data_IF_609945420086
#
_entry.id   IF_609945420086
#
_cell.length_a   1.000
_cell.length_b   1.000
_cell.length_c   1.000
_cell.angle_alpha   90.00
_cell.angle_beta   90.00
_cell.angle_gamma   90.00
#
_symmetry.space_group_name_H-M   'P 1'
#
loop_
_entity.id
_entity.type
_entity.pdbx_description
1 polymer ?
#
# COMPACT_ATOMS: atom_id res chain seq x y z
N UNK A 1 12.57 -12.39 19.67
CA UNK A 1 11.51 -12.47 20.26
C UNK A 1 10.84 -10.85 20.25
N UNK A 2 10.00 -10.59 19.64
CA UNK A 2 9.30 -8.92 19.40
C UNK A 2 8.39 -8.40 20.60
N UNK A 3 8.91 -7.59 20.84
CA UNK A 3 8.34 -7.15 22.39
C UNK A 3 6.70 -6.77 22.12
N UNK A 4 6.06 -6.67 22.89
CA UNK A 4 4.73 -6.62 23.32
C UNK A 4 4.75 -4.44 23.85
N UNK A 5 3.78 -4.37 23.04
CA UNK A 5 3.77 -2.65 23.93
C UNK A 5 2.34 -2.33 24.41
N UNK A 6 2.23 -1.69 25.32
CA UNK A 6 1.06 -0.94 25.43
C UNK A 6 -0.24 -0.70 24.70
N UNK A 7 -1.36 -1.39 24.88
CA UNK A 7 -2.25 -0.98 24.16
C UNK A 7 -2.35 -2.21 23.21
N UNK A 8 -1.29 -3.48 23.35
CA UNK A 8 -1.67 -4.50 22.05
C UNK A 8 -2.34 -5.21 22.47
N UNK A 9 -3.28 -6.01 21.23
CA UNK A 9 -4.30 -6.37 21.48
C UNK A 9 -4.28 -7.93 20.89
N UNK A 10 -4.17 -9.14 22.38
CA UNK A 10 -3.93 -10.59 22.50
C UNK A 10 -4.89 -11.51 22.11
N UNK A 11 -4.72 -12.26 21.54
CA UNK A 11 -5.76 -13.63 21.42
C UNK A 11 -5.21 -14.77 21.98
N UNK A 12 -6.55 -15.80 21.95
CA UNK A 12 -5.96 -17.07 22.83
C UNK A 12 -7.28 -18.55 22.41
N UNK A 13 -7.24 -19.75 22.09
CA UNK A 13 -7.88 -20.18 22.45
C UNK A 13 -8.19 -20.79 23.64
N UNK A 14 -9.57 -20.78 24.24
CA UNK A 14 -9.50 -21.03 25.44
C UNK A 14 -9.92 -22.85 25.67
N UNK A 15 -10.14 -23.22 27.02
CA UNK A 15 -10.47 -24.98 26.59
C UNK A 15 -11.22 -25.77 26.20
N UNK A 16 -12.33 -24.89 25.40
CA UNK A 16 -13.49 -24.75 25.06
C UNK A 16 -13.77 -24.96 23.56
N UNK A 17 -12.20 -24.42 22.84
CA UNK A 17 -11.94 -24.43 21.58
C UNK A 17 -12.05 -22.87 20.94
N UNK A 18 -12.62 -21.74 22.28
CA UNK A 18 -13.04 -20.33 21.72
C UNK A 18 -12.09 -19.61 21.45
N UNK A 19 -12.30 -18.93 20.49
CA UNK A 19 -10.89 -17.64 20.44
C UNK A 19 -11.35 -16.78 21.29
N UNK A 20 -10.86 -16.27 22.54
CA UNK A 20 -11.51 -15.22 23.45
C UNK A 20 -10.00 -14.23 23.40
N UNK A 21 -10.04 -13.08 23.13
CA UNK A 21 -9.40 -11.81 23.18
C UNK A 21 -9.34 -10.88 24.44
N UNK A 22 -7.92 -9.99 24.54
CA UNK A 22 -7.65 -9.03 25.65
C UNK A 22 -7.03 -7.81 24.75
N UNK A 23 -7.23 -6.95 25.65
CA UNK A 23 -6.48 -6.01 25.52
C UNK A 23 -4.79 -5.72 26.80
N UNK A 24 -3.80 -5.42 26.52
CA UNK A 24 -2.50 -4.86 27.33
C UNK A 24 -2.98 -3.42 27.37
N UNK A 25 -3.00 -3.34 29.14
CA UNK A 25 -2.95 -1.65 29.28
C UNK A 25 -1.20 -1.94 29.49
N UNK A 26 -0.63 -2.41 30.35
CA UNK A 26 0.89 -2.11 30.46
C UNK A 26 1.61 -3.71 30.03
N UNK A 27 2.93 -3.02 29.68
CA UNK A 27 3.64 -4.19 30.00
C UNK A 27 5.18 -4.01 30.43
N UNK A 28 5.75 -4.71 31.51
CA UNK A 28 6.76 -4.46 32.05
C UNK A 28 7.95 -5.81 31.48
N UNK A 29 8.75 -5.60 30.82
CA UNK A 29 9.52 -6.47 29.74
C UNK A 29 8.93 -7.55 29.68
N UNK A 30 8.63 -9.40 30.14
CA UNK A 30 8.13 -10.20 29.60
C UNK A 30 6.79 -10.25 30.21
N UNK A 31 6.69 -9.28 31.19
CA UNK A 31 4.80 -9.73 31.56
C UNK A 31 4.32 -8.41 31.43
N UNK A 32 2.69 -8.96 31.50
CA UNK A 32 1.67 -8.76 30.22
C UNK A 32 0.49 -8.08 31.25
N UNK A 33 0.28 -7.00 31.75
CA UNK A 33 -0.89 -7.02 32.77
C UNK A 33 -1.81 -6.16 31.66
N UNK A 34 -3.25 -7.04 31.52
CA UNK A 34 -4.56 -6.97 30.63
C UNK A 34 -4.98 -5.95 31.99
N UNK A 35 -6.14 -5.30 31.99
CA UNK A 35 -7.45 -4.17 32.88
C UNK A 35 -7.44 -5.32 33.72
N UNK A 36 -8.05 -6.52 33.16
CA UNK A 36 -9.21 -7.51 34.04
C UNK A 36 -8.42 -8.77 33.59
N UNK A 37 -7.71 -9.19 34.17
CA UNK A 37 -7.12 -11.02 34.07
C UNK A 37 -8.04 -12.05 33.60
N UNK A 38 -7.67 -12.41 32.24
CA UNK A 38 -8.70 -13.39 31.92
C UNK A 38 -8.23 -14.77 32.85
N UNK A 39 -9.54 -15.75 32.87
CA UNK A 39 -9.08 -16.84 33.36
C UNK A 39 -8.18 -17.83 32.31
N UNK A 40 -6.76 -17.90 31.94
CA UNK A 40 -5.79 -18.70 31.11
C UNK A 40 -5.14 -19.14 32.25
N UNK A 41 -4.94 -20.76 31.63
CA UNK A 41 -4.60 -21.67 31.35
C UNK A 41 -2.88 -21.39 32.22
N UNK A 42 -1.67 -21.76 32.87
CA UNK A 42 -0.69 -21.68 32.42
C UNK A 42 -0.07 -22.34 31.51
N UNK A 43 0.78 -21.87 30.69
CA UNK A 43 1.45 -22.31 29.29
C UNK A 43 0.18 -22.22 27.92
N UNK A 44 -0.42 -21.52 28.58
CA UNK A 44 -1.49 -21.11 27.00
C UNK A 44 -1.02 -20.01 26.12
N UNK A 45 -0.84 -20.58 24.82
CA UNK A 45 0.10 -19.79 24.03
C UNK A 45 -0.81 -18.32 23.83
N UNK A 46 -0.54 -17.25 23.50
CA UNK A 46 -0.67 -16.29 23.15
C UNK A 46 -0.81 -15.44 21.85
N UNK A 47 -1.24 -15.18 21.08
CA UNK A 47 -0.83 -14.60 19.46
C UNK A 47 -1.47 -13.22 19.17
N UNK A 48 -0.73 -12.17 19.23
CA UNK A 48 -0.78 -11.26 18.78
C UNK A 48 -1.94 -10.64 17.73
N UNK A 49 -2.81 -10.06 17.94
CA UNK A 49 -3.82 -9.41 16.42
C UNK A 49 -4.09 -8.32 16.58
N UNK A 50 -3.48 -7.28 17.48
CA UNK A 50 -3.19 -5.61 17.44
C UNK A 50 -1.93 -5.84 17.68
N UNK A 51 -1.17 -4.66 17.17
CA UNK A 51 -0.32 -4.41 17.52
C UNK A 51 -0.21 -2.79 17.47
N UNK A 52 0.03 -2.09 18.38
CA UNK A 52 -0.61 -0.76 18.74
C UNK A 52 0.40 0.35 18.27
N UNK A 53 1.73 0.26 18.27
CA UNK A 53 2.93 0.78 17.78
C UNK A 53 2.72 0.90 16.42
N UNK A 54 2.50 -0.44 15.67
CA UNK A 54 2.53 -0.51 14.07
C UNK A 54 1.77 0.49 13.96
N UNK A 55 -0.26 0.35 14.70
CA UNK A 55 -0.68 1.29 14.06
C UNK A 55 -0.61 2.67 14.21
N UNK A 56 0.05 3.27 15.34
CA UNK A 56 0.48 4.60 15.71
C UNK A 56 1.62 5.34 14.62
N UNK A 57 2.52 3.90 13.81
CA UNK A 57 3.36 3.98 12.71
C UNK A 57 2.63 4.30 11.13
N UNK A 58 1.71 3.41 11.30
CA UNK A 58 0.28 3.84 9.80
C UNK A 58 -0.37 4.80 10.17
N UNK A 59 -0.49 5.33 11.29
CA UNK A 59 -1.20 6.35 11.51
C UNK A 59 -0.99 7.53 10.98
N UNK A 60 0.19 8.04 10.81
CA UNK A 60 1.71 8.72 10.78
C UNK A 60 2.08 8.46 9.05
N UNK A 61 2.74 9.96 8.55
CA UNK A 61 3.88 9.90 7.58
C UNK A 61 4.74 9.09 8.08
N UNK A 62 4.59 7.54 7.62
CA UNK A 62 5.99 6.05 8.49
C UNK A 62 7.05 6.34 7.45
N UNK A 63 7.38 6.56 6.68
CA UNK A 63 8.20 6.70 5.16
C UNK A 63 7.69 7.50 4.09
N UNK A 64 9.34 8.29 3.78
CA UNK A 64 8.82 8.98 2.77
C UNK A 64 10.59 9.18 1.55
N UNK A 65 10.55 8.05 0.78
CA UNK A 65 11.64 8.07 -0.20
C UNK A 65 11.55 9.44 -1.21
N UNK A 66 12.84 10.00 -1.14
CA UNK A 66 12.99 11.18 -1.64
C UNK A 66 14.38 10.64 -2.47
N UNK A 67 14.72 11.22 -3.58
CA UNK A 67 16.09 11.24 -4.78
C UNK A 67 17.13 12.22 -4.38
N UNK A 68 18.44 11.47 -3.67
CA UNK A 68 19.17 12.53 -3.58
C UNK A 68 19.65 13.19 -4.69
N UNK A 69 20.16 14.71 -4.04
CA UNK A 69 20.78 15.77 -5.07
C UNK A 69 21.81 16.35 -4.46
N UNK A 70 22.93 16.48 -5.68
CA UNK A 70 24.19 17.21 -5.03
C UNK A 70 24.09 18.48 -6.35
N UNK A 71 24.12 19.71 -5.61
CA UNK A 71 23.93 20.78 -6.38
C UNK A 71 25.35 21.82 -6.10
N UNK A 72 25.73 22.37 -7.40
CA UNK A 72 27.05 23.34 -7.33
C UNK A 72 26.75 24.30 -7.94
N UNK A 73 26.21 25.69 -7.28
CA UNK A 73 26.82 26.75 -7.43
C UNK A 73 27.47 27.55 -7.90
N UNK A 74 27.84 27.63 -9.01
CA UNK A 74 28.95 28.75 -9.65
C UNK A 74 29.18 30.12 -10.79
N UNK A 75 29.89 30.80 -9.91
CA UNK A 75 29.84 31.91 -11.42
C UNK A 75 31.07 32.02 -12.52
N UNK A 76 30.40 32.69 -13.07
CA UNK A 76 31.46 32.55 -14.77
C UNK A 76 31.42 33.63 -15.44
N UNK A 77 32.37 34.04 -15.99
CA UNK A 77 32.25 36.15 -16.50
C UNK A 77 30.94 36.65 -17.45
N UNK A 78 30.06 35.66 -17.33
CA UNK A 78 28.93 36.46 -18.20
C UNK A 78 27.44 36.24 -16.99
N UNK A 79 27.49 35.38 -15.40
CA UNK A 79 26.63 35.60 -14.80
C UNK A 79 26.85 34.14 -13.96
N UNK A 80 26.05 33.17 -13.57
CA UNK A 80 25.97 31.80 -12.08
C UNK A 80 25.36 30.64 -13.20
N UNK A 81 26.31 29.46 -12.49
CA UNK A 81 25.50 28.38 -13.25
C UNK A 81 25.37 27.43 -12.15
N UNK A 82 24.31 26.41 -12.58
CA UNK A 82 22.92 25.72 -10.94
C UNK A 82 23.71 24.18 -11.83
N UNK A 83 24.48 23.48 -11.48
CA UNK A 83 24.38 22.32 -11.71
C UNK A 83 23.90 20.94 -10.54
N UNK A 84 22.82 20.66 -11.08
CA UNK A 84 22.23 19.28 -10.21
C UNK A 84 23.12 17.80 -10.82
N UNK A 85 23.06 17.15 -9.75
CA UNK A 85 23.44 15.50 -9.98
C UNK A 85 22.95 14.86 -8.99
N UNK A 86 21.58 13.77 -9.57
CA UNK A 86 21.11 12.86 -8.51
C UNK A 86 21.65 11.43 -8.50
N UNK A 87 21.26 11.15 -7.52
CA UNK A 87 21.87 9.66 -7.54
C UNK A 87 22.19 8.17 -8.41
N UNK A 88 20.90 8.76 -9.68
CA UNK A 88 21.50 7.94 -10.39
C UNK A 88 22.39 8.42 -11.88
N UNK A 89 23.31 9.76 -11.31
CA UNK A 89 24.05 10.19 -12.14
C UNK A 89 23.43 10.94 -13.06
N UNK A 90 22.13 11.17 -13.38
CA UNK A 90 21.71 12.24 -13.85
C UNK A 90 22.19 13.46 -14.00
N UNK A 91 22.52 14.42 -14.61
CA UNK A 91 23.50 15.76 -14.72
C UNK A 91 22.76 16.50 -15.79
N UNK A 92 22.13 18.20 -14.92
CA UNK A 92 21.66 19.03 -15.48
C UNK A 92 22.87 20.01 -15.28
N UNK A 93 22.76 21.19 -16.42
CA UNK A 93 23.78 22.65 -15.44
C UNK A 93 22.88 23.46 -16.36
N UNK A 94 22.40 24.72 -15.73
CA UNK A 94 22.05 25.52 -16.18
C UNK A 94 22.27 26.95 -16.20
N UNK A 95 22.86 27.93 -16.77
CA UNK A 95 23.03 29.26 -16.42
C UNK A 95 22.17 30.22 -16.60
N UNK A 96 22.77 31.30 -15.80
CA UNK A 96 21.66 32.49 -15.71
C UNK A 96 22.95 34.05 -16.12
N UNK A 97 22.61 34.15 -17.01
CA UNK A 97 22.96 35.28 -17.80
C UNK A 97 22.83 36.62 -16.86
N UNK A 98 23.55 37.12 -15.75
CA UNK A 98 23.07 38.73 -14.86
C UNK A 98 24.84 39.11 -14.66
N UNK A 99 24.61 40.35 -14.86
CA UNK A 99 25.64 40.96 -13.97
C UNK A 99 26.11 41.07 -12.36
N UNK A 100 27.28 40.91 -12.46
CA UNK A 100 27.77 40.43 -10.38
C UNK A 100 28.09 41.39 -9.74
N UNK A 101 26.55 41.57 -8.68
CA UNK A 101 26.93 42.39 -7.74
C UNK A 101 27.66 42.13 -6.70
N UNK A 102 28.48 43.06 -5.82
CA UNK A 102 29.38 42.47 -4.62
C UNK A 102 28.61 42.29 -3.43
N UNK A 103 28.35 41.13 -2.80
CA UNK A 103 27.59 41.16 -1.41
C UNK A 103 27.89 42.07 -0.08
N UNK A 104 26.90 42.79 0.49
CA UNK A 104 28.00 43.39 1.86
C UNK A 104 27.97 42.70 2.91
N UNK A 105 27.68 41.41 2.77
CA UNK A 105 27.61 40.54 3.64
C UNK A 105 27.73 38.79 3.23
N UNK A 106 27.95 38.08 4.07
CA UNK A 106 29.27 36.52 3.28
C UNK A 106 27.51 35.80 3.31
N UNK A 107 27.18 35.84 1.67
CA UNK A 107 25.79 34.69 1.37
C UNK A 107 25.90 33.39 1.26
N UNK A 108 27.04 32.62 1.32
CA UNK A 108 27.20 31.10 1.38
C UNK A 108 25.83 30.54 1.88
N UNK A 109 25.86 30.71 3.30
CA UNK A 109 24.85 29.89 4.16
C UNK A 109 23.48 30.49 3.67
N UNK A 110 23.30 31.02 3.21
CA UNK A 110 21.86 31.85 2.99
C UNK A 110 21.62 31.23 1.57
N UNK A 111 22.41 31.20 0.33
CA UNK A 111 22.37 30.41 -0.93
C UNK A 111 22.33 28.69 -0.66
N UNK A 112 22.83 28.22 0.55
CA UNK A 112 22.71 26.82 0.93
C UNK A 112 21.31 26.44 0.86
N UNK A 113 20.87 27.54 2.22
CA UNK A 113 19.40 28.09 2.92
C UNK A 113 18.74 27.43 1.78
N UNK A 114 18.44 28.23 0.76
CA UNK A 114 17.66 28.62 -0.19
C UNK A 114 18.10 27.23 -1.27
N UNK A 115 18.85 27.42 -2.02
CA UNK A 115 18.46 26.02 -2.76
C UNK A 115 18.48 24.41 -1.89
N UNK A 116 18.35 24.54 -0.87
CA UNK A 116 18.12 23.46 0.03
C UNK A 116 16.49 23.13 -0.46
N UNK A 117 15.43 24.49 -0.23
CA UNK A 117 14.04 23.99 -0.29
C UNK A 117 13.28 23.12 -1.51
N UNK A 118 13.51 22.63 -2.09
CA UNK A 118 12.67 21.20 -2.45
C UNK A 118 11.13 21.03 -2.60
N UNK A 119 11.15 21.44 -1.05
CA UNK A 119 9.47 21.43 -1.46
C UNK A 119 8.78 20.17 -2.23
N UNK A 120 7.69 20.00 -2.40
CA UNK A 120 7.09 18.86 -2.66
C UNK A 120 7.70 18.51 -4.17
N UNK A 121 8.94 17.94 -4.68
CA UNK A 121 9.92 17.88 -5.38
C UNK A 121 10.10 16.26 -5.17
N UNK A 122 10.51 15.25 -5.92
CA UNK A 122 11.03 13.73 -5.51
C UNK A 122 12.19 13.99 -4.89
N UNK A 123 12.84 15.22 -4.83
CA UNK A 123 14.35 14.96 -4.80
C UNK A 123 14.36 16.17 -3.03
N UNK A 124 15.58 15.37 -2.45
CA UNK A 124 16.14 15.89 -1.41
C UNK A 124 17.75 16.37 -1.57
N UNK A 125 18.00 17.70 -0.99
CA UNK A 125 19.30 17.96 -1.46
C UNK A 125 20.11 17.53 -0.34
N UNK A 126 21.42 16.52 -0.52
CA UNK A 126 22.63 16.21 -0.04
C UNK A 126 23.60 16.85 0.31
N UNK A 127 23.91 17.96 -0.83
CA UNK A 127 25.03 18.14 -0.94
C UNK A 127 24.92 20.01 -1.95
N UNK A 128 25.30 20.56 -0.98
CA UNK A 128 25.39 21.76 -1.51
C UNK A 128 26.34 22.84 -1.67
N UNK A 129 27.39 22.57 -3.13
CA UNK A 129 28.63 23.77 -3.19
C UNK A 129 28.81 24.87 -3.53
N UNK A 130 29.07 26.33 -3.21
CA UNK A 130 28.82 27.26 -3.91
C UNK A 130 30.17 27.68 -4.35
N UNK A 131 30.93 27.60 -5.18
CA UNK A 131 31.92 27.68 -5.94
C UNK A 131 31.94 29.11 -6.57
N UNK A 132 32.40 30.07 -5.31
CA UNK A 132 31.89 31.86 -6.21
C UNK A 132 33.54 32.37 -5.95
N UNK A 133 34.06 33.01 -6.88
CA UNK A 133 34.85 33.27 -7.55
C UNK A 133 35.30 34.69 -6.11
N UNK A 134 34.40 35.58 -5.57
CA UNK A 134 34.00 36.19 -4.82
C UNK A 134 32.87 36.68 -4.29
N UNK A 135 32.44 37.04 -3.31
CA UNK A 135 31.54 37.37 -2.40
C UNK A 135 30.31 37.72 -3.50
N UNK A 136 29.83 36.91 -4.37
CA UNK A 136 28.27 37.81 -5.45
C UNK A 136 26.89 37.80 -4.26
N UNK A 137 26.65 39.08 -4.79
CA UNK A 137 24.95 39.31 -4.46
C UNK A 137 23.80 37.68 -5.56
N UNK A 138 22.82 37.41 -5.12
CA UNK A 138 22.03 36.69 -5.50
C UNK A 138 20.53 36.62 -5.14
N UNK A 139 19.46 37.59 -5.65
CA UNK A 139 18.38 37.92 -4.94
C UNK A 139 17.53 36.30 -4.68
N UNK A 140 16.85 35.82 -3.57
CA UNK A 140 16.48 34.83 -3.16
C UNK A 140 15.43 34.26 -4.15
N UNK A 141 14.72 35.68 -4.84
CA UNK A 141 13.56 35.17 -5.79
C UNK A 141 14.10 34.65 -7.02
N UNK A 142 15.62 35.21 -7.50
CA UNK A 142 15.89 35.03 -8.83
C UNK A 142 16.34 33.12 -8.48
N UNK A 143 17.55 33.00 -7.26
CA UNK A 143 17.69 31.85 -6.79
C UNK A 143 16.41 31.01 -6.76
N UNK A 144 15.54 31.17 -6.37
CA UNK A 144 14.41 30.12 -5.98
C UNK A 144 13.85 30.25 -7.79
N UNK A 145 13.81 30.77 -8.46
CA UNK A 145 12.87 30.39 -9.74
C UNK A 145 14.54 29.75 -10.45
N UNK A 146 15.81 30.21 -10.55
CA UNK A 146 16.81 28.88 -11.24
C UNK A 146 17.03 27.82 -10.57
N UNK A 147 16.60 27.25 -9.11
CA UNK A 147 16.41 26.22 -8.72
C UNK A 147 15.61 25.40 -9.19
N UNK A 148 14.01 26.13 -9.37
CA UNK A 148 12.51 25.85 -9.71
C UNK A 148 12.93 25.46 -11.25
N UNK A 149 14.07 26.12 -12.41
CA UNK A 149 14.27 25.59 -13.39
C UNK A 149 14.97 24.36 -13.81
N UNK A 150 16.10 24.14 -12.99
CA UNK A 150 16.98 23.02 -12.66
C UNK A 150 16.38 21.96 -12.30
N UNK A 151 15.32 21.71 -11.51
CA UNK A 151 14.54 20.68 -10.85
C UNK A 151 13.82 20.46 -11.98
N UNK A 152 13.19 21.29 -12.95
CA UNK A 152 12.34 20.95 -14.10
C UNK A 152 12.81 19.92 -14.94
N UNK A 153 13.98 20.45 -15.49
CA UNK A 153 15.55 19.91 -16.62
C UNK A 153 15.96 18.95 -15.62
N UNK A 154 15.96 18.66 -14.59
CA UNK A 154 16.75 17.14 -14.44
C UNK A 154 15.32 16.29 -14.33
N UNK A 155 14.09 16.79 -13.75
CA UNK A 155 13.20 15.73 -14.13
C UNK A 155 12.65 14.80 -15.21
N UNK A 156 13.36 16.27 -16.37
CA UNK A 156 13.21 15.79 -17.80
C UNK A 156 14.38 15.00 -18.33
N UNK A 157 15.03 15.37 -18.01
CA UNK A 157 16.62 14.37 -17.93
C UNK A 157 16.14 12.42 -17.41
N UNK A 158 15.88 12.63 -16.72
CA UNK A 158 15.75 11.59 -16.12
C UNK A 158 14.62 10.53 -16.25
N UNK A 159 13.24 11.08 -16.78
CA UNK A 159 12.49 10.84 -17.71
C UNK A 159 12.73 10.16 -18.80
N UNK A 160 13.83 10.94 -19.69
CA UNK A 160 14.48 10.49 -20.96
C UNK A 160 15.63 9.54 -20.91
N UNK A 161 16.29 9.31 -19.75
CA UNK A 161 17.29 8.36 -19.10
C UNK A 161 16.80 6.90 -18.27
N UNK A 162 15.58 7.53 -18.35
CA UNK A 162 14.95 6.21 -17.20
C UNK A 162 14.93 4.91 -18.14
N UNK A 163 15.41 3.92 -17.93
CA UNK A 163 14.77 2.51 -18.88
C UNK A 163 14.77 2.00 -17.66
N UNK A 164 12.98 1.18 -18.36
CA UNK A 164 12.63 0.27 -17.49
C UNK A 164 13.28 -0.79 -17.63
N UNK A 165 13.54 -1.68 -16.63
CA UNK A 165 14.19 -2.64 -16.93
C UNK A 165 12.50 -3.69 -17.12
N UNK A 166 12.96 -4.56 -18.34
CA UNK A 166 12.71 -5.58 -18.61
C UNK A 166 12.76 -6.65 -18.20
N UNK A 167 11.40 -7.37 -17.11
CA UNK A 167 11.91 -8.89 -17.26
C UNK A 167 10.90 -9.42 -18.16
N UNK A 168 11.60 -10.17 -18.75
CA UNK A 168 11.31 -11.41 -20.00
C UNK A 168 10.39 -12.76 -19.03
N UNK A 169 9.06 -12.52 -19.00
CA UNK A 169 8.22 -13.72 -18.82
C UNK A 169 8.88 -15.08 -19.62
N UNK A 170 9.00 -16.07 -18.63
CA UNK A 170 9.20 -17.40 -18.96
C UNK A 170 8.45 -18.01 -19.11
N UNK A 171 7.86 -18.60 -20.07
CA UNK A 171 6.45 -19.49 -20.29
C UNK A 171 7.06 -20.66 -19.59
N UNK A 172 5.81 -21.52 -19.25
CA UNK A 172 5.62 -22.27 -17.84
C UNK A 172 5.06 -23.11 -18.84
N UNK A 173 5.24 -24.52 -18.60
CA UNK A 173 4.90 -25.94 -19.46
C UNK A 173 3.48 -26.58 -18.32
N UNK A 174 3.72 -26.48 -17.11
CA UNK A 174 2.67 -26.97 -16.08
C UNK A 174 1.34 -26.49 -16.02
N UNK A 175 0.82 -27.91 -15.89
CA UNK A 175 -1.02 -28.03 -15.86
C UNK A 175 -1.62 -27.08 -14.86
N UNK A 176 -2.51 -26.49 -14.94
CA UNK A 176 -3.38 -25.66 -14.08
C UNK A 176 -4.03 -26.88 -13.25
N UNK A 177 -4.53 -26.82 -11.76
CA UNK A 177 -5.43 -27.96 -11.26
C UNK A 177 -6.41 -28.19 -11.83
N UNK A 178 -7.03 -27.29 -12.65
CA UNK A 178 -8.84 -27.23 -12.93
C UNK A 178 -8.79 -26.96 -14.39
N UNK A 179 -9.41 -27.98 -15.11
CA UNK A 179 -9.57 -27.65 -16.89
C UNK A 179 -10.63 -27.22 -16.97
N UNK A 180 -11.38 -26.71 -16.19
CA UNK A 180 -12.16 -25.70 -16.29
C UNK A 180 -12.43 -24.29 -15.36
N UNK A 181 -12.45 -23.02 -16.04
CA UNK A 181 -12.71 -21.79 -15.40
C UNK A 181 -13.90 -20.92 -15.15
N UNK A 182 -14.71 -21.01 -14.21
CA UNK A 182 -15.87 -20.50 -14.22
C UNK A 182 -15.78 -18.87 -14.24
N UNK A 183 -16.52 -17.81 -13.55
CA UNK A 183 -16.49 -16.53 -13.52
C UNK A 183 -15.51 -16.35 -12.44
N UNK A 184 -16.06 -17.54 -11.92
CA UNK A 184 -14.55 -17.63 -10.02
C UNK A 184 -13.60 -17.37 -10.60
N UNK A 185 -13.47 -17.84 -12.21
CA UNK A 185 -11.49 -17.82 -12.37
C UNK A 185 -11.07 -16.32 -12.21
N UNK A 186 -11.90 -15.18 -12.04
CA UNK A 186 -11.62 -13.82 -12.55
C UNK A 186 -10.62 -13.60 -13.62
N UNK A 187 -10.65 -14.34 -14.90
CA UNK A 187 -10.33 -13.93 -15.88
C UNK A 187 -10.87 -12.93 -16.79
N UNK A 188 -9.85 -11.85 -16.24
CA UNK A 188 -10.68 -10.19 -16.87
C UNK A 188 -10.04 -9.68 -18.39
N UNK A 189 -8.35 -10.28 -18.47
CA UNK A 189 -7.84 -10.00 -19.84
C UNK A 189 -7.34 -11.22 -20.64
N UNK A 190 -7.10 -10.72 -22.04
CA UNK A 190 -6.56 -11.82 -23.07
C UNK A 190 -5.25 -12.42 -22.86
N UNK A 191 -4.36 -11.99 -21.85
CA UNK A 191 -3.52 -12.62 -21.33
C UNK A 191 -3.57 -13.59 -20.39
N UNK A 192 -4.37 -13.37 -19.63
CA UNK A 192 -4.99 -14.07 -18.19
C UNK A 192 -5.55 -15.14 -19.00
N UNK A 193 -6.41 -15.24 -20.00
CA UNK A 193 -7.01 -16.54 -21.06
C UNK A 193 -5.85 -17.13 -21.62
N UNK A 194 -4.83 -16.69 -22.06
CA UNK A 194 -3.75 -17.30 -22.71
C UNK A 194 -2.65 -18.13 -21.73
N UNK A 195 -2.59 -17.24 -20.58
CA UNK A 195 -2.02 -17.95 -19.70
C UNK A 195 -2.68 -19.62 -19.29
N UNK A 196 -4.01 -19.36 -18.91
CA UNK A 196 -4.73 -20.98 -18.31
C UNK A 196 -5.23 -21.74 -19.71
N UNK A 197 -4.93 -21.29 -21.12
CA UNK A 197 -5.27 -22.08 -22.10
C UNK A 197 -3.84 -22.71 -22.18
N UNK A 198 -2.72 -22.22 -22.06
CA UNK A 198 -1.00 -22.51 -21.97
C UNK A 198 -0.48 -23.79 -21.23
N UNK A 199 -1.24 -23.23 -19.96
CA UNK A 199 -1.33 -24.06 -18.65
C UNK A 199 -2.27 -25.67 -19.11
N UNK A 200 -3.28 -25.54 -20.03
CA UNK A 200 -4.37 -27.26 -20.30
C UNK A 200 -5.59 -26.64 -19.85
N UNK A 201 -6.09 -25.39 -19.38
CA UNK A 201 -7.29 -25.32 -19.17
C UNK A 201 -8.26 -25.37 -20.37
N UNK A 202 -9.03 -25.89 -20.28
CA UNK A 202 -9.96 -26.25 -22.20
C UNK A 202 -11.00 -25.34 -21.72
N UNK A 203 -11.79 -24.59 -20.94
CA UNK A 203 -12.51 -23.80 -20.72
C UNK A 203 -12.19 -22.28 -19.73
N UNK A 204 -12.54 -21.22 -20.38
CA UNK A 204 -12.46 -20.23 -19.64
C UNK A 204 -13.05 -18.97 -19.93
N UNK A 205 -14.03 -19.05 -18.67
CA UNK A 205 -14.97 -18.32 -18.67
C UNK A 205 -14.52 -16.64 -18.69
N UNK A 206 -15.41 -15.60 -18.79
CA UNK A 206 -14.63 -14.24 -18.04
C UNK A 206 -15.44 -14.11 -16.87
N UNK A 207 -14.60 -13.40 -16.21
CA UNK A 207 -14.76 -12.79 -14.80
C UNK A 207 -16.21 -11.98 -15.09
N UNK A 208 -17.02 -12.07 -14.09
CA UNK A 208 -17.92 -11.20 -13.78
C UNK A 208 -18.00 -9.59 -14.02
N UNK A 209 -17.38 -9.17 -13.89
CA UNK A 209 -17.58 -7.67 -14.13
C UNK A 209 -17.57 -7.61 -15.61
N UNK A 210 -16.81 -8.37 -16.63
CA UNK A 210 -16.91 -8.28 -18.20
C UNK A 210 -17.60 -8.97 -18.77
N UNK A 211 -18.53 -10.29 -18.18
CA UNK A 211 -19.55 -10.79 -18.54
C UNK A 211 -20.38 -11.13 -17.29
N UNK A 212 -21.43 -10.46 -17.31
CA UNK A 212 -22.34 -10.81 -16.07
C UNK A 212 -23.28 -12.32 -16.26
N UNK A 213 -22.85 -13.49 -15.47
CA UNK A 213 -23.58 -14.56 -15.67
C UNK A 213 -24.80 -14.57 -14.47
N UNK A 214 -25.92 -15.13 -15.23
CA UNK A 214 -27.37 -15.46 -14.57
C UNK A 214 -27.15 -16.45 -13.02
N UNK A 215 -27.85 -15.94 -11.69
CA UNK A 215 -27.68 -16.30 -10.70
C UNK A 215 -26.15 -16.26 -10.52
N UNK A 216 -25.29 -15.70 -10.23
CA UNK A 216 -24.08 -16.09 -10.14
C UNK A 216 -23.90 -15.78 -8.44
N UNK A 217 -23.03 -16.57 -7.71
CA UNK A 217 -23.28 -16.95 -6.71
C UNK A 217 -21.38 -15.46 -5.89
N UNK A 218 -22.09 -14.65 -5.28
CA UNK A 218 -20.98 -13.19 -5.39
C UNK A 218 -20.51 -13.42 -3.91
N UNK A 219 -20.52 -14.30 -3.34
CA UNK A 219 -20.12 -14.54 -1.64
C UNK A 219 -20.19 -16.14 -1.32
N UNK A 220 -19.53 -16.82 -0.98
CA UNK A 220 -19.18 -17.50 -0.56
C UNK A 220 -18.60 -17.82 1.17
N UNK A 221 -19.86 -17.94 2.30
CA UNK A 221 -19.85 -18.06 3.35
C UNK A 221 -19.82 -19.25 3.90
N UNK A 222 -18.87 -19.54 5.39
CA UNK A 222 -18.20 -20.45 5.90
C UNK A 222 -19.46 -19.95 7.40
N UNK A 223 -19.36 -18.53 7.51
CA UNK A 223 -20.56 -17.95 8.26
C UNK A 223 -22.02 -18.30 7.95
N UNK A 224 -22.96 -18.95 8.64
CA UNK A 224 -23.97 -19.53 7.87
C UNK A 224 -25.31 -18.64 9.15
N UNK A 225 -26.21 -18.05 8.55
CA UNK A 225 -27.24 -17.23 9.29
C UNK A 225 -27.92 -18.72 9.45
N UNK A 226 -28.24 -19.52 9.32
CA UNK A 226 -29.06 -20.18 10.04
C UNK A 226 -28.34 -20.91 11.11
N UNK A 227 -27.29 -21.04 11.22
CA UNK A 227 -26.25 -21.58 12.35
C UNK A 227 -26.60 -20.42 13.33
N UNK A 228 -26.18 -19.32 13.09
CA UNK A 228 -26.50 -18.02 14.22
C UNK A 228 -27.26 -18.06 14.43
N UNK A 229 -29.03 -18.14 13.89
CA UNK A 229 -30.20 -17.81 14.65
C UNK A 229 -31.18 -19.50 14.96
N UNK A 230 -29.57 -20.44 15.51
CA UNK A 230 -31.04 -21.34 15.92
C UNK A 230 -31.18 -22.46 15.34
N UNK A 231 -31.41 -22.07 13.67
CA UNK A 231 -32.01 -23.20 12.65
C UNK A 231 -31.22 -24.37 11.71
N UNK A 232 -29.82 -24.07 12.06
CA UNK A 232 -29.07 -25.27 10.85
C UNK A 232 -29.55 -26.96 11.50
N UNK A 233 -29.96 -27.40 9.92
CA UNK A 233 -30.78 -28.56 10.12
C UNK A 233 -30.00 -29.83 10.87
N UNK A 234 -28.34 -29.54 10.29
CA UNK A 234 -27.46 -30.39 10.86
C UNK A 234 -26.94 -30.20 12.44
N UNK A 235 -26.76 -29.10 12.57
CA UNK A 235 -25.82 -28.98 14.23
C UNK A 235 -27.06 -28.77 15.69
N UNK A 236 -28.20 -28.27 14.94
CA UNK A 236 -29.58 -27.71 15.97
C UNK A 236 -30.32 -28.72 15.89
N UNK A 237 -30.83 -29.19 14.47
CA UNK A 237 -32.01 -30.16 14.25
C UNK A 237 -33.48 -29.56 14.25
N UNK A 238 -33.05 -28.03 14.48
CA UNK A 238 -34.60 -26.94 13.89
C UNK A 238 -34.35 -26.27 12.85
N UNK A 239 -35.69 -26.62 12.59
CA UNK A 239 -36.30 -25.50 11.16
C UNK A 239 -36.56 -24.15 11.23
N UNK A 240 -36.27 -23.44 10.79
CA UNK A 240 -36.57 -21.94 11.02
C UNK A 240 -37.82 -21.55 10.45
N UNK A 241 -38.56 -20.54 11.72
CA UNK A 241 -39.95 -20.58 11.50
C UNK A 241 -39.65 -19.25 10.58
N UNK A 242 -39.14 -19.17 10.15
CA UNK A 242 -39.52 -18.23 8.54
C UNK A 242 -39.53 -19.26 6.93
N UNK A 243 -40.41 -18.86 6.04
CA UNK A 243 -40.47 -19.26 5.06
C UNK A 243 -39.67 -18.82 3.71
N UNK A 244 -38.67 -19.99 3.53
CA UNK A 244 -37.60 -19.26 2.46
C UNK A 244 -38.00 -18.94 1.01
N UNK A 245 -37.23 -18.42 0.36
CA UNK A 245 -35.61 -17.99 0.48
C UNK A 245 -35.45 -16.52 1.17
N UNK A 246 -33.91 -16.44 2.32
CA UNK A 246 -34.05 -15.54 2.41
C UNK A 246 -32.81 -14.51 2.10
N UNK A 247 -32.74 -13.32 2.48
CA UNK A 247 -32.66 -12.57 1.17
C UNK A 247 -31.45 -11.34 2.87
N UNK A 248 -30.41 -10.62 2.31
CA UNK A 248 -29.60 -9.57 2.71
C UNK A 248 -30.52 -8.67 1.62
N UNK A 249 -30.38 -7.46 2.44
CA UNK A 249 -30.51 -6.23 1.79
C UNK A 249 -29.81 -5.03 2.55
N UNK A 250 -29.08 -4.62 1.68
CA UNK A 250 -28.51 -3.57 2.01
C UNK A 250 -29.19 -1.68 1.52
N UNK A 251 -28.63 -1.27 2.20
CA UNK A 251 -28.69 -0.14 2.56
C UNK A 251 -29.13 0.83 1.60
N UNK A 252 -29.26 0.49 0.43
CA UNK A 252 -29.32 0.99 -1.06
C UNK A 252 -30.59 0.10 -1.84
N UNK A 253 -31.30 -0.43 -0.77
CA UNK A 253 -32.43 -1.28 -0.85
C UNK A 253 -32.24 -2.43 -1.76
N UNK A 254 -31.13 -3.10 -2.67
CA UNK A 254 -30.79 -4.50 -3.15
C UNK A 254 -31.00 -5.46 -2.29
N UNK A 255 -31.63 -6.22 -3.20
CA UNK A 255 -31.75 -7.59 -2.36
C UNK A 255 -30.97 -8.92 -2.87
N UNK A 256 -30.28 -9.71 -2.37
CA UNK A 256 -29.07 -10.48 -2.47
C UNK A 256 -29.95 -11.86 -2.11
N UNK A 257 -30.02 -12.70 -2.97
CA UNK A 257 -30.42 -14.35 -2.38
C UNK A 257 -29.66 -14.80 -1.83
N UNK A 258 -30.21 -15.45 -0.65
CA UNK A 258 -29.25 -16.81 -0.07
C UNK A 258 -29.70 -18.25 -0.38
N UNK A 259 -28.71 -18.82 -0.20
CA UNK A 259 -28.59 -20.41 -1.03
C UNK A 259 -27.59 -21.27 0.17
N UNK A 260 -28.34 -22.35 0.87
CA UNK A 260 -27.67 -22.80 2.20
C UNK A 260 -27.13 -24.20 1.23
N UNK A 261 -25.65 -24.08 1.09
CA UNK A 261 -25.61 -25.55 1.11
C UNK A 261 -25.11 -25.96 2.49
N UNK A 262 -26.02 -26.85 2.98
CA UNK A 262 -25.63 -27.92 4.11
C UNK A 262 -24.84 -28.55 3.80
N UNK A 263 -24.39 -29.47 2.62
CA UNK A 263 -23.48 -30.63 2.73
C UNK A 263 -21.83 -30.11 2.77
N UNK A 264 -21.74 -28.99 2.26
CA UNK A 264 -20.75 -28.01 2.39
C UNK A 264 -20.22 -27.55 3.56
N UNK A 265 -21.30 -27.28 4.06
CA UNK A 265 -21.20 -26.15 5.53
C UNK A 265 -21.07 -24.56 4.80
N UNK A 266 -21.68 -24.51 3.83
CA UNK A 266 -21.66 -22.87 2.91
C UNK A 266 -22.90 -22.13 2.66
N UNK A 267 -22.90 -20.92 3.09
CA UNK A 267 -24.15 -20.11 2.98
C UNK A 267 -23.48 -19.45 1.34
N UNK A 268 -24.05 -19.22 -0.02
CA UNK A 268 -24.24 -18.63 -0.89
C UNK A 268 -25.05 -17.27 -0.58
N UNK A 269 -24.49 -16.31 -1.19
CA UNK A 269 -25.20 -15.00 -1.62
C UNK A 269 -25.20 -14.67 -3.14
N UNK A 270 -26.21 -14.85 -3.60
CA UNK A 270 -26.75 -14.56 -5.32
C UNK A 270 -26.42 -13.46 -5.43
N UNK A 271 -26.16 -13.09 -6.65
CA UNK A 271 -26.28 -11.61 -7.39
C UNK A 271 -28.00 -11.39 -6.92
N UNK A 272 -27.97 -9.95 -6.60
CA UNK A 272 -29.51 -9.14 -7.04
C UNK A 272 -30.48 -9.72 -8.09
N UNK A 273 -31.18 -9.69 -7.59
CA UNK A 273 -32.57 -9.68 -8.87
C UNK A 273 -32.69 -8.36 -9.13
#
# INVERSE_FOLDING_TARGET
LKSFNNGDGVCYIDEQGRLQGFRINRVDSNKLYPQEMPRIKPRTTLYRNFDQEFERVLSRKSAERKIAVRMLLADHHSGFSLTLTDEDDNRVTITLPREKEPARTPQTDNLKTQLSKLGNTPFEAKEIEISFTDNWFLPASVLADFRRQAIDRLITARRINYRQELSVWKSTNHAFPQTTLTYLGNVMNTRAASFYQEHGVQQVAAAYEKEAVEDAVLMFCKHCLRYSMGWCPIHQRVRSPYKEPYYLVSNDGKRFRLEFDCKNCQMKVKAAQ
#
